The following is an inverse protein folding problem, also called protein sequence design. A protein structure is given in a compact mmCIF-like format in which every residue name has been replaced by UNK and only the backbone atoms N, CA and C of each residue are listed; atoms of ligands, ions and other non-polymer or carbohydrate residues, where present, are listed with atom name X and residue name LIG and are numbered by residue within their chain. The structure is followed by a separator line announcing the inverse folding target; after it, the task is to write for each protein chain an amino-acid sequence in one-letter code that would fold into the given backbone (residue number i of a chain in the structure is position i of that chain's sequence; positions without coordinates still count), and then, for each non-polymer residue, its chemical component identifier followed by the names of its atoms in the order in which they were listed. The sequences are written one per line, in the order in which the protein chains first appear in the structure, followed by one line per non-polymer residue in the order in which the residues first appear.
data_IF_185111346138
#
_entry.id   IF_185111346138
#
_cell.length_a   1.000
_cell.length_b   1.000
_cell.length_c   1.000
_cell.angle_alpha   90.00
_cell.angle_beta   90.00
_cell.angle_gamma   90.00
#
_symmetry.space_group_name_H-M   'P 1'
#
loop_
_entity.id
_entity.type
_entity.pdbx_description
1 polymer ?
#
# COMPACT_ATOMS: atom_id res chain seq x y z
N UNK A 1 0.17 -2.23 13.47
CA UNK A 1 0.22 -3.90 13.92
C UNK A 1 -0.66 -4.51 13.56
N UNK A 2 -1.69 -4.32 14.38
CA UNK A 2 -2.83 -4.69 14.63
C UNK A 2 -3.49 -5.06 13.18
N UNK A 3 -3.70 -4.19 12.09
CA UNK A 3 -4.61 -4.19 10.89
C UNK A 3 -3.82 -5.56 10.53
N UNK A 4 -2.26 -5.43 10.15
CA UNK A 4 -1.71 -6.30 9.37
C UNK A 4 -1.53 -7.44 9.89
N UNK A 5 -1.42 -7.73 11.36
CA UNK A 5 -2.03 -9.29 11.56
C UNK A 5 -3.16 -9.79 11.92
N UNK A 6 -4.25 -8.60 11.64
CA UNK A 6 -5.55 -9.56 11.49
C UNK A 6 -5.54 -9.85 10.16
N UNK A 7 -4.87 -9.29 9.01
CA UNK A 7 -5.04 -9.69 7.41
C UNK A 7 -4.04 -10.29 7.00
N UNK A 8 -3.28 -10.95 7.70
CA UNK A 8 -1.90 -11.54 7.87
C UNK A 8 -2.53 -13.04 7.54
N UNK A 9 -3.51 -13.60 8.69
CA UNK A 9 -4.11 -14.70 9.26
C UNK A 9 -5.04 -15.14 7.87
N UNK A 10 -5.50 -14.04 7.19
CA UNK A 10 -6.45 -14.32 6.57
C UNK A 10 -6.02 -14.48 5.00
N UNK A 11 -4.80 -13.47 4.45
CA UNK A 11 -4.32 -13.11 3.62
C UNK A 11 -3.84 -14.29 2.97
N UNK A 12 -2.90 -14.97 4.03
CA UNK A 12 -2.29 -16.72 4.01
C UNK A 12 -3.40 -17.74 3.45
N UNK A 13 -4.45 -17.84 3.75
CA UNK A 13 -5.28 -19.05 3.28
C UNK A 13 -6.41 -18.29 1.67
N UNK A 14 -6.34 -17.35 1.83
CA UNK A 14 -7.44 -16.60 0.78
C UNK A 14 -6.67 -15.89 -0.30
N UNK A 15 -5.42 -15.12 -0.48
CA UNK A 15 -5.00 -14.57 -1.12
C UNK A 15 -4.66 -15.39 -2.13
N UNK A 16 -4.32 -14.60 -3.55
CA UNK A 16 -3.39 -15.34 -4.43
C UNK A 16 -1.90 -14.83 -4.31
N UNK A 17 -1.16 -16.25 -4.74
CA UNK A 17 0.08 -16.58 -4.60
C UNK A 17 1.19 -15.13 -4.98
N UNK A 18 0.42 -14.52 -6.18
CA UNK A 18 1.66 -12.86 -6.32
C UNK A 18 1.31 -12.02 -5.19
N UNK A 19 0.38 -11.85 -4.40
CA UNK A 19 -0.08 -10.81 -3.62
C UNK A 19 1.30 -10.87 -2.41
N UNK A 20 1.16 -12.14 -1.87
CA UNK A 20 2.44 -13.13 -0.49
C UNK A 20 3.66 -12.91 -1.37
N UNK A 21 3.71 -13.22 -2.34
CA UNK A 21 4.85 -12.67 -2.98
C UNK A 21 5.40 -11.58 -3.32
N UNK A 22 4.42 -10.41 -3.64
CA UNK A 22 4.63 -9.24 -3.13
C UNK A 22 5.05 -8.75 -2.23
N UNK A 23 4.12 -8.73 -1.18
CA UNK A 23 4.74 -8.50 0.41
C UNK A 23 5.40 -8.66 0.75
N UNK A 24 6.12 -10.18 0.59
CA UNK A 24 7.72 -10.56 0.79
C UNK A 24 8.28 -9.88 0.48
N UNK A 25 8.46 -9.72 -1.28
CA UNK A 25 8.98 -9.29 -1.91
C UNK A 25 10.24 -7.40 -1.86
N UNK A 26 8.79 -6.88 -1.11
CA UNK A 26 8.89 -5.45 -0.34
C UNK A 26 9.14 -4.87 0.80
N UNK A 27 8.80 -6.30 1.47
CA UNK A 27 9.40 -6.30 2.57
C UNK A 27 8.33 -5.54 4.31
N UNK A 28 6.97 -5.78 3.32
CA UNK A 28 5.59 -5.29 4.39
C UNK A 28 5.71 -5.74 5.69
N UNK A 29 4.43 -5.46 6.63
CA UNK A 29 3.84 -5.91 7.62
C UNK A 29 4.42 -5.70 9.13
N UNK A 30 5.64 -5.24 8.84
CA UNK A 30 6.34 -4.80 10.29
C UNK A 30 5.92 -3.33 11.22
N UNK A 31 6.26 -2.37 10.10
CA UNK A 31 5.95 -0.97 10.43
C UNK A 31 5.31 -0.19 9.53
N UNK A 32 4.77 0.93 9.46
CA UNK A 32 4.64 1.79 8.79
C UNK A 32 5.69 1.78 8.19
N UNK A 33 5.55 1.75 6.47
CA UNK A 33 6.81 1.65 5.57
C UNK A 33 7.43 3.10 5.44
N UNK A 34 8.57 3.20 5.08
CA UNK A 34 9.17 3.93 4.23
C UNK A 34 9.15 4.28 3.21
N UNK A 35 8.23 5.12 2.56
CA UNK A 35 7.69 5.01 0.79
C UNK A 35 9.22 5.09 0.32
N UNK A 36 10.30 5.66 0.67
CA UNK A 36 11.23 5.56 -0.35
C UNK A 36 12.10 4.30 -0.47
N UNK A 37 12.10 3.23 0.91
CA UNK A 37 13.22 2.17 0.65
C UNK A 37 11.48 1.20 -0.34
N UNK A 38 10.60 1.23 0.18
CA UNK A 38 9.51 0.22 -0.95
C UNK A 38 9.74 1.03 -2.37
N UNK A 39 9.70 2.14 -2.81
CA UNK A 39 9.50 2.97 -4.10
C UNK A 39 11.38 2.15 -4.82
N UNK A 40 12.02 2.12 -4.09
CA UNK A 40 13.67 1.82 -4.44
C UNK A 40 13.37 -0.03 -5.11
N UNK A 41 12.72 -0.87 -3.96
CA UNK A 41 12.18 -1.85 -4.60
C UNK A 41 11.61 -2.14 -5.62
N UNK A 42 10.03 -1.56 -5.41
CA UNK A 42 9.29 -1.36 -6.55
C UNK A 42 9.99 -1.38 -7.48
N UNK A 43 10.09 -0.11 -7.63
CA UNK A 43 11.17 0.32 -9.43
C UNK A 43 11.93 -0.97 -10.02
N UNK A 44 12.77 -1.50 -9.13
CA UNK A 44 13.72 -2.33 -9.63
C UNK A 44 12.83 -3.61 -10.14
N UNK A 45 11.99 -3.90 -9.31
CA UNK A 45 11.36 -5.05 -9.76
C UNK A 45 10.25 -4.83 -11.04
N UNK A 46 9.35 -3.33 -11.30
CA UNK A 46 8.28 -3.10 -12.21
C UNK A 46 8.41 -2.24 -12.80
N UNK A 47 9.33 -1.49 -12.28
CA UNK A 47 9.77 0.16 -12.68
C UNK A 47 8.26 1.03 -12.25
N UNK A 48 7.71 0.55 -11.28
CA UNK A 48 6.73 1.43 -10.21
C UNK A 48 7.26 2.12 -9.01
N UNK A 49 6.65 2.93 -8.60
CA UNK A 49 6.76 3.58 -7.12
C UNK A 49 5.92 4.15 -6.67
N UNK A 50 5.65 4.65 -5.06
CA UNK A 50 4.71 5.23 -4.26
C UNK A 50 4.86 6.27 -4.35
N UNK A 51 4.01 7.33 -4.18
CA UNK A 51 3.77 8.74 -4.07
C UNK A 51 2.66 9.17 -3.51
N UNK A 52 3.26 10.24 -2.11
CA UNK A 52 2.33 10.09 -0.89
C UNK A 52 1.89 11.35 -1.22
N UNK A 53 0.19 11.12 -1.35
CA UNK A 53 -0.56 12.14 -1.30
C UNK A 53 -1.57 12.42 0.16
N UNK A 54 -2.19 13.75 -0.02
CA UNK A 54 -2.91 13.82 1.27
C UNK A 54 -3.92 13.40 1.59
N UNK A 55 -4.37 12.79 0.50
CA UNK A 55 -5.99 11.92 0.80
C UNK A 55 -6.41 11.90 -0.69
N UNK A 56 -8.01 11.63 -0.66
CA UNK A 56 -8.25 11.48 -1.58
C UNK A 56 -8.01 12.88 -3.01
N UNK A 57 -7.14 12.11 -4.24
CA UNK A 57 -6.97 13.18 -5.03
C UNK A 57 -8.19 13.00 -6.63
N UNK A 58 -8.37 14.59 -7.61
CA UNK A 58 -9.31 13.83 -8.19
C UNK A 58 -8.88 12.88 -9.30
N UNK A 59 -9.58 12.66 -10.27
CA UNK A 59 -9.97 11.40 -10.84
C UNK A 59 -8.40 11.74 -11.76
N UNK A 60 -8.35 12.95 -12.66
CA UNK A 60 -7.39 13.59 -13.72
C UNK A 60 -5.90 13.39 -13.11
N UNK A 61 -5.52 13.68 -11.65
CA UNK A 61 -4.57 13.43 -11.18
C UNK A 61 -4.24 11.92 -11.24
N UNK A 62 -5.46 11.70 -10.34
CA UNK A 62 -5.08 10.11 -10.26
C UNK A 62 -4.27 9.24 -11.14
N UNK A 63 -5.34 9.43 -12.67
CA UNK A 63 -4.53 8.39 -13.35
C UNK A 63 -3.51 9.04 -14.34
N UNK A 64 -3.32 10.19 -14.38
CA UNK A 64 -1.49 11.12 -14.36
C UNK A 64 -0.93 10.19 -14.02
N UNK A 65 -0.95 9.86 -12.38
CA UNK A 65 -0.05 9.07 -11.80
C UNK A 65 0.42 7.87 -12.26
N UNK A 66 -0.81 6.96 -12.34
CA UNK A 66 -1.12 5.81 -12.76
C UNK A 66 -0.22 5.46 -14.06
N UNK A 67 -0.87 6.76 -15.57
CA UNK A 67 -0.17 6.53 -16.48
C UNK A 67 1.50 6.71 -16.85
N UNK A 68 2.01 7.58 -15.40
CA UNK A 68 3.79 7.20 -14.94
C UNK A 68 3.99 6.07 -14.03
N UNK A 69 3.32 5.13 -13.89
CA UNK A 69 3.99 4.39 -13.37
C UNK A 69 4.11 4.80 -11.73
N UNK A 70 3.24 5.33 -10.86
CA UNK A 70 3.40 5.79 -9.58
C UNK A 70 1.95 5.31 -9.42
N UNK A 71 2.07 5.07 -7.95
CA UNK A 71 0.95 4.55 -7.01
C UNK A 71 0.87 5.80 -6.10
N UNK A 72 -0.37 6.33 -6.42
CA UNK A 72 -0.96 7.39 -4.68
C UNK A 72 -0.94 6.73 -3.68
N UNK A 73 -0.20 7.39 -2.60
CA UNK A 73 -0.74 6.16 -0.98
C UNK A 73 -1.05 7.55 -0.49
N UNK A 74 -2.01 7.45 0.72
CA UNK A 74 -1.89 8.38 1.77
C UNK A 74 -1.49 8.11 2.57
N UNK A 75 -0.87 9.28 3.33
CA UNK A 75 0.14 9.38 4.16
C UNK A 75 -0.29 9.20 5.56
N UNK A 76 -1.23 8.98 6.07
CA UNK A 76 -1.71 8.79 7.55
C UNK A 76 -2.42 7.61 7.77
N UNK A 77 -2.86 6.95 9.10
CA UNK A 77 -3.42 6.05 9.08
C UNK A 77 -4.45 6.09 10.05
N UNK A 78 -5.78 5.46 9.99
CA UNK A 78 -6.98 5.00 10.32
C UNK A 78 -6.90 5.51 11.93
N UNK A 79 -8.17 6.09 12.54
CA UNK A 79 -8.21 5.95 13.89
C UNK A 79 -8.38 4.35 14.71
N UNK A 80 -8.51 4.39 15.73
CA UNK A 80 -8.45 3.20 16.54
C UNK A 80 -10.32 2.96 16.33
N UNK A 81 -10.84 3.69 16.58
CA UNK A 81 -12.69 3.90 16.57
C UNK A 81 -13.10 3.02 15.03
N UNK A 82 -12.06 3.31 14.17
CA UNK A 82 -12.03 3.36 12.69
C UNK A 82 -11.87 1.76 12.31
N UNK A 83 -11.08 1.30 13.41
CA UNK A 83 -10.02 -0.03 12.97
C UNK A 83 -10.99 -1.25 11.94
N UNK A 84 -12.08 -1.14 12.37
CA UNK A 84 -13.07 -2.45 11.69
C UNK A 84 -13.55 -1.62 9.86
N UNK A 85 -13.08 -0.81 9.99
CA UNK A 85 -14.12 0.13 8.87
C UNK A 85 -13.47 2.00 8.77
N UNK A 86 -13.47 1.81 7.59
CA UNK A 86 -12.99 3.23 7.20
C UNK A 86 -13.98 3.75 6.12
N UNK A 87 -14.13 5.20 5.68
CA UNK A 87 -14.67 4.91 4.33
C UNK A 87 -13.86 5.78 3.57
N UNK A 88 -12.44 6.44 4.02
CA UNK A 88 -11.34 7.63 3.46
C UNK A 88 -10.59 6.24 2.93
N UNK A 89 -9.58 6.48 2.02
CA UNK A 89 -8.75 5.33 1.57
C UNK A 89 -7.47 5.57 2.09
#
# INVERSE_FOLDING_TARGET
RTLCDRQTKLTQKLAHRSYLDGVAALGLLDRIPDFGVISEKLRKLTGWEIVAVPGLIPAAPFFDHLANRRFPVTNWLRTKEELDYIVEP
#
